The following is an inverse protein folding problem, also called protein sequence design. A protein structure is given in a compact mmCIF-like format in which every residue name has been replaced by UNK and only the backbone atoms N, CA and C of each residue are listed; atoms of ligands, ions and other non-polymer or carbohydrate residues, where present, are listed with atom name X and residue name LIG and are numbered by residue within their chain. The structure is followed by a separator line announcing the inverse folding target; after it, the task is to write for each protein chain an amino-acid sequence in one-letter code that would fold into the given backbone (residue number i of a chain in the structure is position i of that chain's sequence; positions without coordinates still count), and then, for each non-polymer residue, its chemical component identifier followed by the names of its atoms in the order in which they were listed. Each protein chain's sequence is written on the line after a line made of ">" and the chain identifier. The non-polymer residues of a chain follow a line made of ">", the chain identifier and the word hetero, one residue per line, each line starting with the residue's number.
data_IF_391146350401
#
_entry.id   IF_391146350401
#
_cell.length_a   1.000
_cell.length_b   1.000
_cell.length_c   1.000
_cell.angle_alpha   90.00
_cell.angle_beta   90.00
_cell.angle_gamma   90.00
#
_symmetry.space_group_name_H-M   'P 1'
#
loop_
_entity.id
_entity.type
_entity.pdbx_description
1 polymer ?
#
# COMPACT_ATOMS: atom_id res chain seq x y z
N UNK A 1 -12.74 -1.48 -31.67
CA UNK A 1 -12.04 -2.59 -30.96
C UNK A 1 -12.86 -1.92 -29.26
N UNK A 2 -13.64 -2.13 -28.26
CA UNK A 2 -14.00 -1.33 -27.08
C UNK A 2 -12.66 -1.92 -26.16
N UNK A 3 -12.42 -0.78 -25.68
CA UNK A 3 -11.55 -0.93 -24.34
C UNK A 3 -12.75 -1.32 -22.70
N UNK A 4 -12.59 -2.22 -22.77
CA UNK A 4 -13.37 -3.14 -21.56
C UNK A 4 -13.11 -1.92 -20.27
N UNK A 5 -13.62 -0.85 -19.77
CA UNK A 5 -13.62 -0.23 -18.50
C UNK A 5 -14.47 -0.64 -17.54
N UNK A 6 -13.30 -1.35 -16.38
CA UNK A 6 -13.54 -1.87 -15.42
C UNK A 6 -13.90 -0.98 -14.40
N UNK A 7 -15.15 -0.74 -13.63
CA UNK A 7 -15.29 0.45 -12.93
C UNK A 7 -15.06 0.05 -11.33
N UNK A 8 -14.18 0.88 -10.73
CA UNK A 8 -13.28 0.84 -9.55
C UNK A 8 -13.93 1.13 -9.00
N UNK A 9 -14.83 1.11 -7.37
CA UNK A 9 -15.64 1.17 -6.61
C UNK A 9 -14.56 2.77 -5.81
N UNK A 10 -14.77 3.95 -6.10
CA UNK A 10 -14.12 5.03 -5.83
C UNK A 10 -15.02 5.82 -4.92
N UNK A 11 -15.26 6.68 -3.98
CA UNK A 11 -15.55 7.84 -3.26
C UNK A 11 -15.02 9.03 -4.25
N UNK A 12 -15.82 9.75 -5.45
CA UNK A 12 -15.06 10.19 -6.47
C UNK A 12 -15.07 11.66 -6.47
N UNK A 13 -14.37 12.12 -5.15
CA UNK A 13 -14.25 13.54 -4.90
C UNK A 13 -13.19 14.02 -4.48
N UNK A 14 -12.28 13.23 -4.68
CA UNK A 14 -10.60 13.67 -4.79
C UNK A 14 -9.51 13.15 -5.83
N UNK A 15 -9.84 12.26 -6.36
CA UNK A 15 -8.31 11.75 -7.60
C UNK A 15 -8.62 12.28 -9.12
N UNK A 16 -9.03 13.48 -9.28
CA UNK A 16 -9.46 14.23 -10.48
C UNK A 16 -7.97 13.88 -11.48
N UNK A 17 -6.79 13.72 -10.92
CA UNK A 17 -5.34 13.73 -11.25
C UNK A 17 -5.59 11.99 -11.90
N UNK A 18 -6.02 11.35 -11.44
CA UNK A 18 -5.67 9.64 -11.39
C UNK A 18 -7.38 8.75 -11.62
N UNK A 19 -8.23 9.54 -12.34
CA UNK A 19 -9.45 9.02 -12.84
C UNK A 19 -10.36 10.56 -13.36
N UNK A 20 -10.57 10.14 -14.34
CA UNK A 20 -11.99 11.06 -15.28
C UNK A 20 -13.10 10.67 -15.02
N UNK A 21 -13.70 11.04 -14.32
CA UNK A 21 -15.51 10.71 -13.96
C UNK A 21 -16.03 10.84 -15.07
N UNK A 22 -16.04 11.45 -16.58
CA UNK A 22 -16.20 11.58 -17.70
C UNK A 22 -16.10 10.42 -18.50
N UNK A 23 -15.18 9.68 -18.61
CA UNK A 23 -14.63 8.69 -19.42
C UNK A 23 -14.94 7.61 -18.76
N UNK A 24 -14.56 7.58 -16.97
CA UNK A 24 -14.57 6.02 -16.79
C UNK A 24 -12.94 5.74 -16.75
N UNK A 25 -12.11 6.64 -17.31
CA UNK A 25 -10.83 6.09 -17.04
C UNK A 25 -9.71 6.21 -15.80
N UNK A 26 -9.58 5.18 -15.72
CA UNK A 26 -8.40 5.24 -14.49
C UNK A 26 -6.66 5.11 -14.89
N UNK A 27 -5.89 5.87 -14.16
CA UNK A 27 -4.26 6.07 -14.62
C UNK A 27 -3.85 4.52 -14.07
N UNK A 28 -3.04 3.74 -14.51
CA UNK A 28 -2.71 2.18 -13.77
C UNK A 28 -2.17 2.65 -12.56
N UNK A 29 -1.73 3.57 -11.63
CA UNK A 29 -0.79 3.64 -10.66
C UNK A 29 -2.54 3.77 -9.67
N UNK A 30 -3.33 4.01 -10.11
CA UNK A 30 -4.66 4.64 -9.66
C UNK A 30 -5.48 2.81 -9.20
N UNK A 31 -5.28 2.42 -10.14
CA UNK A 31 -5.97 1.10 -10.33
C UNK A 31 -4.78 -0.11 -9.61
N UNK A 32 -3.89 -0.15 -10.02
CA UNK A 32 -2.92 -0.78 -9.25
C UNK A 32 -3.32 -0.38 -7.14
N UNK A 33 -3.54 0.73 -6.97
CA UNK A 33 -3.60 0.99 -5.37
C UNK A 33 -4.82 0.57 -5.11
N UNK A 34 -5.86 0.43 -5.84
CA UNK A 34 -7.13 0.27 -5.63
C UNK A 34 -7.08 -1.18 -5.51
N UNK A 35 -5.97 -2.06 -5.68
CA UNK A 35 -5.91 -3.76 -5.88
C UNK A 35 -5.20 -4.06 -4.10
N UNK A 36 -4.59 -3.40 -3.11
CA UNK A 36 -4.73 -3.35 -2.25
C UNK A 36 -4.87 -3.14 -1.20
N UNK A 37 -6.09 -3.85 -0.34
CA UNK A 37 -6.92 -3.30 0.45
C UNK A 37 -6.28 -2.79 1.39
N UNK A 38 -4.86 -2.95 1.60
CA UNK A 38 -4.38 -3.19 3.12
C UNK A 38 -2.56 -1.98 2.71
N UNK A 39 -3.21 -1.24 2.02
CA UNK A 39 -2.72 -0.03 1.80
C UNK A 39 -3.33 1.30 1.36
N UNK A 40 -3.23 1.85 2.05
CA UNK A 40 -4.50 3.81 2.58
C UNK A 40 -3.53 4.80 2.31
N UNK A 41 -3.85 5.75 1.43
CA UNK A 41 -3.19 6.94 1.42
C UNK A 41 -4.20 7.80 1.90
N UNK A 42 -4.68 9.07 2.27
CA UNK A 42 -5.05 10.02 2.31
C UNK A 42 -5.74 10.07 1.37
N UNK A 43 -7.22 10.90 1.56
CA UNK A 43 -7.99 11.39 0.56
C UNK A 43 -7.61 11.66 -0.80
N UNK A 44 -7.94 11.28 -2.00
CA UNK A 44 -7.12 11.95 -3.07
C UNK A 44 -5.52 12.11 -3.31
N UNK A 45 -5.15 10.99 -2.66
CA UNK A 45 -3.33 10.55 -2.70
C UNK A 45 -4.14 9.41 -3.09
N UNK A 46 -2.26 8.57 -2.99
CA UNK A 46 -2.16 7.31 -3.22
C UNK A 46 -1.23 6.62 -3.20
N UNK A 47 -0.77 5.53 -2.42
CA UNK A 47 0.44 5.02 -1.53
C UNK A 47 1.14 5.04 -2.94
N UNK A 48 2.52 4.74 -2.75
CA UNK A 48 3.69 5.10 -4.12
C UNK A 48 3.55 3.17 -4.59
N UNK A 49 3.49 3.56 -5.64
CA UNK A 49 3.10 2.10 -6.05
C UNK A 49 4.44 1.62 -5.79
N UNK A 50 4.22 -0.01 -5.39
CA UNK A 50 5.20 -0.92 -5.36
C UNK A 50 6.14 -1.55 -6.77
N UNK A 51 7.07 -1.48 -7.32
CA UNK A 51 8.32 -0.99 -6.06
C UNK A 51 8.43 0.80 -5.98
N UNK A 52 9.36 0.15 -4.94
CA UNK A 52 9.52 2.13 -4.89
C UNK A 52 11.01 1.93 -3.33
N UNK A 53 11.82 3.01 -3.87
CA UNK A 53 12.77 3.44 -3.15
C UNK A 53 12.91 3.83 -1.99
N UNK A 54 13.55 3.29 -0.96
CA UNK A 54 13.63 4.25 0.43
C UNK A 54 14.81 4.23 0.50
N UNK A 55 14.94 5.29 1.75
CA UNK A 55 16.11 6.27 1.87
C UNK A 55 15.94 6.75 3.78
N UNK A 56 16.82 7.09 4.62
CA UNK A 56 16.30 7.78 5.56
C UNK A 56 15.59 8.84 5.70
N UNK A 57 14.91 9.29 6.00
CA UNK A 57 14.12 10.80 6.11
C UNK A 57 15.24 12.04 6.27
N UNK A 58 14.44 13.03 5.12
CA UNK A 58 15.41 14.24 5.07
C UNK A 58 15.71 14.68 6.53
N UNK A 59 16.98 15.73 6.64
CA UNK A 59 17.61 16.21 7.35
C UNK A 59 16.24 17.11 8.27
N UNK A 60 15.12 17.84 7.41
CA UNK A 60 14.18 18.62 7.83
C UNK A 60 13.31 17.80 8.57
N UNK A 61 12.49 16.67 8.11
CA UNK A 61 11.41 15.47 8.74
C UNK A 61 12.35 15.22 9.61
N UNK A 62 13.87 14.93 9.53
CA UNK A 62 14.38 14.07 11.26
C UNK A 62 14.59 14.97 12.21
N UNK A 63 14.57 16.31 12.05
CA UNK A 63 14.33 17.29 12.67
C UNK A 63 13.24 17.17 13.67
N UNK A 64 11.99 16.87 13.05
CA UNK A 64 10.46 17.55 13.64
C UNK A 64 10.14 15.65 14.09
N UNK A 65 10.77 15.04 13.87
CA UNK A 65 10.70 13.18 13.86
C UNK A 65 9.86 12.64 14.73
N UNK A 66 10.26 13.29 16.02
CA UNK A 66 9.63 13.29 17.26
C UNK A 66 7.79 13.59 17.40
N UNK A 67 8.25 14.93 17.12
CA UNK A 67 6.53 15.55 16.88
C UNK A 67 6.15 14.92 16.19
N UNK A 68 6.34 14.78 14.90
CA UNK A 68 5.66 13.73 13.32
C UNK A 68 4.98 12.53 14.02
N UNK A 69 5.91 11.56 14.56
CA UNK A 69 5.12 10.09 15.69
C UNK A 69 4.55 10.62 16.69
N UNK A 70 4.69 11.64 17.41
CA UNK A 70 3.43 11.76 18.56
C UNK A 70 2.31 12.06 17.67
N UNK A 71 2.34 13.22 16.88
CA UNK A 71 0.80 13.97 16.03
C UNK A 71 0.14 12.06 15.84
N UNK A 72 1.01 11.37 14.75
CA UNK A 72 0.40 10.19 14.25
C UNK A 72 -0.16 8.74 15.11
N UNK A 73 0.39 9.16 16.11
CA UNK A 73 0.35 7.98 17.35
C UNK A 73 -1.39 8.60 17.97
N UNK A 74 -1.22 9.72 18.38
CA UNK A 74 -2.44 10.20 19.16
C UNK A 74 -3.57 10.21 18.33
N UNK A 75 -3.16 10.52 16.76
CA UNK A 75 -4.37 9.94 15.84
C UNK A 75 -4.76 9.00 15.79
N UNK A 76 -4.17 7.79 15.73
CA UNK A 76 -3.98 6.18 15.79
C UNK A 76 -4.80 6.13 16.85
N UNK A 77 -4.80 6.20 18.36
CA UNK A 77 -4.99 6.40 19.46
C UNK A 77 -6.54 6.84 18.94
N UNK A 78 -6.99 7.46 18.69
CA UNK A 78 -8.76 8.37 18.32
C UNK A 78 -9.39 7.25 17.28
N UNK A 79 -8.68 6.51 16.54
CA UNK A 79 -9.35 5.61 15.73
C UNK A 79 -9.14 3.98 16.23
N UNK A 80 -8.60 3.75 17.39
CA UNK A 80 -8.60 2.68 17.68
C UNK A 80 -7.50 1.47 17.00
N UNK A 81 -6.73 2.40 16.55
CA UNK A 81 -5.76 1.13 15.71
C UNK A 81 -4.00 1.38 16.65
N UNK A 82 -3.94 0.32 16.74
CA UNK A 82 -2.27 0.05 17.42
C UNK A 82 -1.81 -0.35 16.42
N UNK A 83 -0.30 0.53 16.00
CA UNK A 83 0.70 0.47 15.16
C UNK A 83 1.45 -0.29 15.67
N UNK A 84 2.50 -1.50 14.59
CA UNK A 84 3.31 -2.38 14.99
C UNK A 84 4.37 -1.77 15.02
N UNK A 85 4.82 -0.35 13.66
CA UNK A 85 5.70 0.35 14.02
C UNK A 85 5.37 2.00 13.02
N UNK A 86 5.83 2.88 13.58
CA UNK A 86 5.40 4.30 12.67
C UNK A 86 6.99 5.16 12.32
N UNK A 87 7.11 5.39 11.20
CA UNK A 87 8.72 5.65 11.21
C UNK A 87 8.39 6.60 10.09
N UNK A 88 9.72 8.05 9.50
CA UNK A 88 9.25 8.53 8.63
C UNK A 88 10.76 7.99 7.53
N UNK A 89 10.41 8.03 6.11
CA UNK A 89 11.27 7.70 5.55
C UNK A 89 11.01 8.33 4.36
N UNK A 90 12.45 8.94 3.39
CA UNK A 90 12.22 9.38 2.55
C UNK A 90 11.90 8.30 0.99
N UNK A 91 11.06 8.28 0.66
CA UNK A 91 10.33 7.42 -0.51
C UNK A 91 10.20 7.81 -1.57
N UNK A 92 10.47 7.12 -2.50
CA UNK A 92 10.51 7.21 -4.49
C UNK A 92 10.47 6.13 -5.26
N UNK A 93 9.46 6.89 -6.31
CA UNK A 93 9.49 5.74 -6.94
C UNK A 93 10.87 5.07 -7.60
N UNK A 94 10.87 3.78 -8.03
CA UNK A 94 11.79 2.76 -8.00
C UNK A 94 12.49 3.34 -9.40
N UNK A 95 14.05 3.42 -9.43
CA UNK A 95 14.77 4.25 -9.86
C UNK A 95 14.28 5.64 -10.61
N UNK A 96 13.93 6.58 -9.77
CA UNK A 96 13.49 7.73 -10.08
C UNK A 96 13.49 8.48 -8.62
N UNK A 97 14.89 9.04 -8.18
CA UNK A 97 14.29 9.88 -6.55
C UNK A 97 14.55 10.97 -7.04
N UNK A 98 14.29 11.73 -7.89
CA UNK A 98 13.72 13.29 -8.19
C UNK A 98 12.07 13.44 -7.23
N UNK A 99 11.24 11.95 -7.08
CA UNK A 99 9.82 11.79 -7.41
C UNK A 99 10.16 11.83 -5.54
N UNK A 100 11.26 11.95 -4.73
CA UNK A 100 11.22 11.65 -3.19
C UNK A 100 10.67 12.65 -2.72
N UNK A 101 9.86 11.79 -1.60
CA UNK A 101 8.96 13.09 -0.32
C UNK A 101 9.15 12.11 0.71
N UNK A 102 9.66 12.95 1.87
CA UNK A 102 9.14 12.20 3.14
C UNK A 102 7.80 11.67 3.19
N UNK A 103 7.44 10.67 3.99
CA UNK A 103 6.41 9.88 4.07
C UNK A 103 6.39 9.43 5.79
N UNK A 104 5.60 9.22 6.28
CA UNK A 104 5.12 8.85 7.72
C UNK A 104 4.66 7.53 7.21
N UNK A 105 5.03 6.18 7.63
CA UNK A 105 4.83 4.67 7.43
C UNK A 105 3.93 4.54 8.61
N UNK A 106 3.05 3.91 8.70
CA UNK A 106 2.48 3.20 9.75
C UNK A 106 2.17 2.01 9.22
N UNK A 107 3.24 1.03 10.24
CA UNK A 107 2.62 -0.27 9.74
C UNK A 107 1.87 -0.70 10.72
N UNK A 108 0.95 -1.82 10.38
CA UNK A 108 -0.39 -2.31 11.57
C UNK A 108 -0.53 -3.77 11.05
N UNK A 109 -0.28 -4.19 12.00
CA UNK A 109 -0.74 -5.68 11.77
C UNK A 109 -2.43 -6.45 11.55
N UNK A 110 -2.94 -5.70 12.13
CA UNK A 110 -4.70 -5.50 12.13
C UNK A 110 -5.06 -5.68 10.36
N UNK A 111 -6.32 -6.13 10.28
CA UNK A 111 -7.04 -6.92 8.72
C UNK A 111 -8.04 -6.33 9.06
N UNK A 112 -8.62 -5.25 9.92
CA UNK A 112 -9.81 -4.26 9.53
C UNK A 112 -9.32 -2.66 9.13
N UNK A 113 -9.27 -2.67 7.92
CA UNK A 113 -8.85 -1.40 7.00
C UNK A 113 -10.10 -0.40 7.18
N UNK A 114 -11.10 -0.27 7.48
CA UNK A 114 -12.55 0.39 7.70
C UNK A 114 -12.10 1.64 8.33
N UNK A 115 -11.53 1.92 9.42
CA UNK A 115 -10.69 3.50 9.81
C UNK A 115 -9.79 3.76 9.53
N UNK A 116 -8.65 2.57 8.45
CA UNK A 116 -8.14 3.38 8.11
C UNK A 116 -7.61 4.75 7.40
N UNK A 117 -8.59 4.53 6.67
CA UNK A 117 -8.31 6.11 5.45
C UNK A 117 -8.96 7.39 6.27
N UNK A 118 -9.89 7.33 7.29
CA UNK A 118 -9.96 8.60 8.02
C UNK A 118 -8.79 9.14 8.65
N UNK A 119 -8.54 7.95 9.64
CA UNK A 119 -6.83 8.16 10.17
C UNK A 119 -5.58 8.33 9.47
N UNK A 120 -6.10 8.32 7.92
CA UNK A 120 -4.58 8.46 7.35
C UNK A 120 -5.02 10.38 6.83
N UNK A 121 -6.13 10.30 6.53
CA UNK A 121 -6.54 12.05 6.13
C UNK A 121 -6.68 12.66 7.62
N UNK A 122 -6.81 11.93 8.81
CA UNK A 122 -6.83 13.29 9.84
C UNK A 122 -4.90 13.39 10.31
N UNK A 123 -4.39 12.10 10.54
CA UNK A 123 -2.89 12.15 10.47
C UNK A 123 -2.16 13.20 9.24
N UNK A 124 -2.41 13.41 7.84
CA UNK A 124 -2.71 14.08 7.15
C UNK A 124 -2.88 15.70 7.60
N UNK A 125 -4.29 15.83 7.76
CA UNK A 125 -4.73 17.35 7.73
C UNK A 125 -3.49 17.52 9.22
N UNK A 126 -3.35 16.71 10.17
CA UNK A 126 -2.67 17.48 11.37
C UNK A 126 -1.08 17.73 10.85
N UNK A 127 -0.37 17.14 10.42
CA UNK A 127 0.61 17.19 10.13
C UNK A 127 1.10 18.23 9.06
N UNK A 128 0.03 18.28 8.22
CA UNK A 128 0.17 19.37 6.95
C UNK A 128 0.72 20.63 7.33
N UNK A 129 0.18 21.67 8.32
CA UNK A 129 0.84 22.74 8.49
C UNK A 129 2.39 22.82 8.65
N UNK A 130 2.81 21.97 9.95
CA UNK A 130 4.13 21.80 10.24
C UNK A 130 5.08 21.85 9.37
N UNK A 131 4.30 20.94 8.68
CA UNK A 131 5.60 20.20 6.97
C UNK A 131 5.61 21.40 6.20
N UNK A 132 4.58 22.40 6.00
CA UNK A 132 4.37 23.33 4.87
C UNK A 132 5.18 24.22 5.87
N UNK A 133 5.25 24.79 6.99
CA UNK A 133 6.12 25.52 7.86
C UNK A 133 7.49 25.20 7.43
N UNK A 134 7.74 23.81 7.78
CA UNK A 134 9.29 23.29 7.55
C UNK A 134 9.79 23.54 5.99
N UNK A 135 9.10 23.74 4.90
CA UNK A 135 8.89 23.51 3.51
C UNK A 135 9.20 21.75 3.17
N UNK A 136 8.38 21.08 3.87
CA UNK A 136 8.75 19.62 3.90
C UNK A 136 7.66 19.26 2.38
N UNK A 137 7.54 18.47 1.67
CA UNK A 137 6.78 17.75 0.84
C UNK A 137 6.64 16.43 1.30
N UNK A 138 5.36 16.36 2.45
CA UNK A 138 5.28 15.18 3.12
C UNK A 138 3.83 14.59 2.22
N UNK A 139 4.12 12.80 2.54
CA UNK A 139 3.12 11.95 2.27
C UNK A 139 2.78 10.97 3.80
N UNK A 140 1.32 10.43 3.76
CA UNK A 140 1.07 9.40 4.84
C UNK A 140 0.61 8.31 4.06
N UNK A 141 1.28 7.13 4.87
CA UNK A 141 1.26 5.63 4.17
C UNK A 141 0.62 5.00 5.72
N UNK A 142 -0.66 4.04 5.49
CA UNK A 142 -0.85 3.30 6.45
C UNK A 142 -0.94 1.85 5.84
N UNK A 143 -0.12 0.96 6.21
CA UNK A 143 -0.14 -0.59 5.77
C UNK A 143 -0.47 -1.62 6.77
N UNK A 144 -0.59 -2.89 6.00
CA UNK A 144 -0.18 -4.22 6.74
C UNK A 144 0.97 -4.82 5.99
N UNK A 145 2.37 -4.72 6.38
CA UNK A 145 3.36 -5.04 5.85
C UNK A 145 3.07 -6.74 5.77
N UNK A 146 2.65 -7.48 6.26
CA UNK A 146 2.30 -8.96 5.84
C UNK A 146 1.23 -9.34 4.63
N UNK A 147 0.52 -8.46 4.51
CA UNK A 147 -0.70 -8.41 3.74
C UNK A 147 -0.45 -7.47 2.57
N UNK A 148 -0.10 -6.48 2.46
CA UNK A 148 -0.11 -5.69 1.35
C UNK A 148 0.99 -6.60 0.17
N UNK A 149 0.31 -6.13 -1.25
CA UNK A 149 1.16 -6.45 -2.61
C UNK A 149 2.51 -5.82 -2.12
N UNK A 150 3.48 -7.15 -2.68
CA UNK A 150 5.05 -6.97 -2.81
C UNK A 150 5.30 -7.93 -4.02
N UNK A 151 6.58 -7.35 -4.47
CA UNK A 151 7.26 -8.03 -5.15
C UNK A 151 7.81 -9.06 -5.11
N UNK A 152 8.47 -9.25 -4.16
CA UNK A 152 9.28 -10.19 -3.14
C UNK A 152 8.63 -11.32 -3.09
N UNK A 153 8.95 -12.40 -3.86
CA UNK A 153 8.73 -14.11 -3.37
C UNK A 153 9.14 -14.40 -1.91
N UNK A 154 8.09 -14.62 -0.94
CA UNK A 154 8.30 -15.37 0.31
C UNK A 154 7.80 -17.07 0.22
N UNK A 155 8.86 -17.51 0.63
CA UNK A 155 8.42 -19.05 0.95
C UNK A 155 7.07 -19.39 1.56
N UNK A 156 6.47 -20.15 1.11
CA UNK A 156 4.95 -20.66 1.98
C UNK A 156 4.95 -20.67 3.27
N UNK A 157 4.01 -19.58 4.21
CA UNK A 157 3.97 -19.73 5.26
C UNK A 157 3.74 -21.52 5.57
N UNK A 158 4.49 -22.16 6.27
CA UNK A 158 3.83 -23.61 6.97
C UNK A 158 2.45 -23.43 7.56
N UNK A 159 1.57 -23.42 7.09
CA UNK A 159 0.28 -23.75 7.36
C UNK A 159 -0.18 -25.40 6.86
N UNK A 160 -0.82 -25.33 8.12
CA UNK A 160 -1.55 -27.25 7.93
C UNK A 160 -2.44 -26.99 6.55
N UNK A 161 -3.29 -25.73 6.79
CA UNK A 161 -4.02 -26.09 5.69
C UNK A 161 -3.50 -25.72 4.20
N UNK A 162 -2.04 -24.87 3.63
CA UNK A 162 -1.21 -24.61 3.11
C UNK A 162 -0.63 -26.13 2.51
N UNK A 163 -0.24 -26.92 3.53
CA UNK A 163 0.61 -28.41 3.08
C UNK A 163 -0.18 -29.41 2.53
N UNK A 164 -1.93 -28.91 3.20
CA UNK A 164 -3.08 -29.93 2.71
C UNK A 164 -3.78 -29.78 1.52
N UNK A 165 -3.80 -28.05 0.89
CA UNK A 165 -3.93 -27.83 -0.13
C UNK A 165 -2.64 -28.74 -1.35
N UNK A 166 -1.65 -28.49 -0.54
CA UNK A 166 -0.18 -28.80 -1.65
C UNK A 166 -0.02 -30.34 -1.73
N UNK A 167 -0.49 -30.96 -0.66
CA UNK A 167 -0.72 -32.28 -1.03
C UNK A 167 -1.61 -32.88 -1.84
N UNK A 168 -2.64 -32.29 -2.09
CA UNK A 168 -4.31 -32.09 -2.62
C UNK A 168 -3.91 -32.20 -4.34
N UNK A 169 -2.70 -31.44 -4.41
CA UNK A 169 -2.29 -31.32 -5.76
C UNK A 169 -1.25 -32.15 -6.30
N UNK A 170 -0.53 -32.36 -5.34
CA UNK A 170 0.32 -33.75 -5.98
C UNK A 170 0.37 -34.99 -6.83
N UNK A 171 -1.42 -35.18 -6.59
CA UNK A 171 -2.07 -36.61 -7.48
C UNK A 171 -1.97 -36.20 -8.91
N UNK A 172 -2.56 -34.60 -9.01
CA UNK A 172 -3.17 -33.96 -9.90
C UNK A 172 -2.69 -33.97 -10.86
N UNK A 173 -1.05 -33.25 -10.55
CA UNK A 173 0.35 -33.05 -11.26
C UNK A 173 0.76 -34.55 -11.57
N UNK A 174 0.96 -35.34 -11.16
CA UNK A 174 1.45 -36.66 -11.61
C UNK A 174 0.61 -37.23 -12.39
N UNK A 175 -0.92 -37.13 -12.17
CA UNK A 175 -1.85 -37.70 -12.69
C UNK A 175 -1.58 -37.10 -14.77
N UNK A 176 -1.24 -35.52 -14.35
CA UNK A 176 -1.31 -35.32 -15.79
C UNK A 176 0.12 -35.48 -16.25
N UNK A 177 1.37 -35.68 -15.94
CA UNK A 177 3.02 -35.90 -16.35
C UNK A 177 2.23 -37.37 -16.81
N UNK A 178 1.68 -38.44 -16.37
CA UNK A 178 1.48 -40.00 -16.94
C UNK A 178 0.65 -39.55 -18.36
N UNK A 179 -0.40 -38.76 -18.04
CA UNK A 179 -1.35 -38.58 -19.10
C UNK A 179 -0.28 -38.21 -20.58
N UNK A 180 0.55 -37.07 -20.35
CA UNK A 180 1.57 -36.51 -21.21
C UNK A 180 2.29 -37.87 -21.93
N UNK A 181 3.02 -38.31 -20.93
CA UNK A 181 3.82 -39.53 -21.39
C UNK A 181 2.88 -40.43 -22.18
N UNK A 182 1.95 -40.93 -22.07
CA UNK A 182 0.79 -42.05 -22.50
C UNK A 182 0.88 -41.34 -23.65
N UNK A 183 0.07 -40.37 -24.36
CA UNK A 183 -0.29 -39.54 -25.53
C UNK A 183 0.74 -39.01 -26.32
N UNK A 184 2.04 -39.49 -25.52
CA UNK A 184 3.44 -39.35 -26.88
C UNK A 184 4.21 -40.34 -27.41
N UNK A 185 3.56 -41.52 -26.70
CA UNK A 185 4.07 -43.53 -27.22
C UNK A 185 3.48 -43.80 -27.54
#
# INVERSE_FOLDING_TARGET
>A
MGVLVRKSRLDKMSLSKYFDSETGVSSIELYNATKDPFRVAPSGKIPIPWPYDHEMASVKAKKMETELLEMATETLRRYNIVPSYIHVLNMSKRGLPSTAKDTIVVSINDDDTTRWLPAADEIYQTILPRATEAGIQFRVELRNQERMYTDMSAALRQSKETLDVLLSMDPLIMATEAYIFWANC
#
